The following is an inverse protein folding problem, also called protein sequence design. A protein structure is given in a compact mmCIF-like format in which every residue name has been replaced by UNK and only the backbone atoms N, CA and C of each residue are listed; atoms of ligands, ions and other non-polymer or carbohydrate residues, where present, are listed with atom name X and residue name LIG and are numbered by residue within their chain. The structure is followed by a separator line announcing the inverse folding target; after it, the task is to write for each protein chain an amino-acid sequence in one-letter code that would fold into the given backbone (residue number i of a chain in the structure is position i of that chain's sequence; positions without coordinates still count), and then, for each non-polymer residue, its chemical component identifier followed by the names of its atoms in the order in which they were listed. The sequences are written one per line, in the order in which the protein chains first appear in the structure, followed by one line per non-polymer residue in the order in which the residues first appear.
data_IF_934785922901
#
_entry.id   IF_934785922901
#
_cell.length_a   1.000
_cell.length_b   1.000
_cell.length_c   1.000
_cell.angle_alpha   90.00
_cell.angle_beta   90.00
_cell.angle_gamma   90.00
#
_symmetry.space_group_name_H-M   'P 1'
#
loop_
_entity.id
_entity.type
_entity.pdbx_description
1 polymer ?
#
# COMPACT_ATOMS: atom_id res chain seq x y z
N UNK A 1 -27.28 -6.47 9.45
CA UNK A 1 -26.39 -7.53 8.65
C UNK A 1 -25.89 -6.32 7.72
N UNK A 2 -24.50 -6.12 7.63
CA UNK A 2 -23.36 -6.18 6.08
C UNK A 2 -24.00 -6.64 5.20
N UNK A 3 -24.51 -6.70 4.06
CA UNK A 3 -24.40 -7.63 2.97
C UNK A 3 -22.80 -7.63 2.55
N UNK A 4 -22.74 -9.18 2.66
CA UNK A 4 -21.47 -9.70 2.03
C UNK A 4 -21.15 -8.74 0.55
N UNK A 5 -20.27 -8.10 0.32
CA UNK A 5 -19.42 -7.52 -0.86
C UNK A 5 -19.74 -8.26 -1.97
N UNK A 6 -19.45 -9.56 -1.90
CA UNK A 6 -18.99 -10.43 -3.46
C UNK A 6 -20.52 -10.56 -3.61
N UNK A 7 -21.70 -11.00 -2.60
CA UNK A 7 -22.92 -11.30 -3.12
C UNK A 7 -23.32 -10.64 -3.87
N UNK A 8 -23.37 -9.32 -3.46
CA UNK A 8 -24.06 -7.84 -4.17
C UNK A 8 -23.11 -8.10 -5.31
N UNK A 9 -21.89 -8.25 -5.77
CA UNK A 9 -21.42 -8.09 -6.90
C UNK A 9 -21.92 -9.38 -8.31
N UNK A 10 -21.99 -10.69 -7.67
CA UNK A 10 -22.84 -11.00 -8.44
C UNK A 10 -24.14 -11.26 -7.87
N UNK A 11 -25.18 -10.81 -7.29
CA UNK A 11 -26.25 -10.01 -8.05
C UNK A 11 -26.32 -9.11 -9.12
N UNK A 12 -25.31 -8.49 -9.20
CA UNK A 12 -25.28 -7.20 -10.02
C UNK A 12 -24.99 -7.84 -11.58
N UNK A 13 -23.73 -9.40 -11.63
CA UNK A 13 -23.13 -9.69 -12.50
C UNK A 13 -24.44 -10.66 -13.37
N UNK A 14 -25.82 -10.73 -12.58
CA UNK A 14 -27.23 -11.73 -13.11
C UNK A 14 -27.61 -10.98 -13.51
N UNK A 15 -27.32 -9.53 -13.34
CA UNK A 15 -28.60 -8.30 -13.87
C UNK A 15 -28.04 -7.94 -15.08
N UNK A 16 -26.48 -8.16 -15.10
CA UNK A 16 -26.27 -6.67 -16.24
C UNK A 16 -25.60 -7.94 -17.49
N UNK A 17 -25.32 -7.11 -18.61
CA UNK A 17 -24.88 -8.04 -19.71
C UNK A 17 -23.63 -8.64 -19.41
N UNK A 18 -23.41 -9.73 -20.60
CA UNK A 18 -22.41 -10.91 -19.90
C UNK A 18 -21.16 -10.27 -20.83
N UNK A 19 -20.77 -8.87 -21.00
CA UNK A 19 -19.72 -8.68 -21.82
C UNK A 19 -19.37 -7.13 -20.71
N UNK A 20 -19.60 -7.11 -19.45
CA UNK A 20 -19.89 -6.57 -18.12
C UNK A 20 -18.47 -7.02 -17.75
N UNK A 21 -17.56 -6.20 -17.19
CA UNK A 21 -16.14 -6.30 -16.24
C UNK A 21 -16.04 -4.92 -15.36
N UNK A 22 -16.17 -5.77 -14.24
CA UNK A 22 -15.71 -4.83 -12.94
C UNK A 22 -14.41 -4.11 -13.45
N UNK A 23 -14.19 -2.09 -12.55
CA UNK A 23 -13.40 -1.86 -13.04
C UNK A 23 -13.30 -0.91 -11.48
N UNK A 24 -12.13 -0.14 -11.49
CA UNK A 24 -12.16 0.77 -10.71
C UNK A 24 -11.75 0.01 -9.28
N UNK A 25 -12.52 0.60 -8.04
CA UNK A 25 -12.31 1.15 -6.89
C UNK A 25 -12.71 -1.21 -6.92
N UNK A 26 -14.27 -1.20 -7.11
CA UNK A 26 -14.93 -2.74 -7.33
C UNK A 26 -13.66 -3.98 -7.66
N UNK A 27 -12.66 -3.65 -8.84
CA UNK A 27 -11.89 -4.26 -9.47
C UNK A 27 -10.30 -4.55 -8.54
N UNK A 28 -10.28 -3.20 -8.08
CA UNK A 28 -9.24 -3.46 -7.07
C UNK A 28 -9.66 -4.45 -5.60
N UNK A 29 -10.54 -4.09 -4.87
CA UNK A 29 -10.90 -4.93 -3.83
C UNK A 29 -11.09 -6.99 -4.39
N UNK A 30 -11.53 -6.83 -5.75
CA UNK A 30 -11.76 -8.33 -6.05
C UNK A 30 -10.07 -8.76 -5.92
N UNK A 31 -9.14 -7.72 -6.64
CA UNK A 31 -7.72 -8.23 -6.88
C UNK A 31 -6.97 -8.13 -5.68
N UNK A 32 -7.47 -8.15 -4.15
CA UNK A 32 -7.21 -8.18 -2.95
C UNK A 32 -6.21 -6.77 -1.99
N UNK A 33 -6.60 -5.56 -3.07
CA UNK A 33 -6.52 -4.28 -2.39
C UNK A 33 -8.00 -3.77 -1.48
N UNK A 34 -7.30 -2.79 -0.17
CA UNK A 34 -8.26 -2.53 0.25
C UNK A 34 -9.60 -0.99 -0.28
N UNK A 35 -10.29 -1.49 -0.87
CA UNK A 35 -11.02 -0.61 -1.22
C UNK A 35 -12.47 -0.66 -1.22
N UNK A 36 -13.76 -0.19 -1.31
CA UNK A 36 -14.91 0.02 -1.38
C UNK A 36 -15.17 -0.53 -2.18
N UNK A 37 -15.69 -2.09 -2.54
CA UNK A 37 -16.40 -2.31 -3.53
C UNK A 37 -17.49 -1.99 -3.94
N UNK A 38 -18.46 -1.53 -3.45
CA UNK A 38 -19.68 -1.59 -3.87
C UNK A 38 -20.31 0.32 -3.77
N UNK A 39 -19.86 0.75 -3.00
CA UNK A 39 -20.21 2.31 -3.11
C UNK A 39 -19.33 3.09 -3.49
N UNK A 40 -19.37 2.74 -5.28
CA UNK A 40 -20.53 2.65 -5.81
C UNK A 40 -19.66 1.17 -6.46
N UNK A 41 -20.23 0.43 -7.23
CA UNK A 41 -20.08 -0.39 -7.91
C UNK A 41 -19.54 0.19 -8.89
N UNK A 42 -18.45 -0.07 -9.37
CA UNK A 42 -17.99 0.25 -10.93
C UNK A 42 -18.03 -0.76 -11.87
N UNK A 43 -18.28 -0.16 -13.05
CA UNK A 43 -17.96 -1.12 -14.58
C UNK A 43 -17.51 -0.53 -15.89
N UNK A 44 -16.79 -1.44 -16.09
CA UNK A 44 -16.38 -1.17 -18.01
C UNK A 44 -17.20 -1.82 -18.81
N UNK A 45 -18.16 -1.24 -19.49
CA UNK A 45 -19.20 -1.75 -20.62
C UNK A 45 -18.43 -1.55 -22.21
N UNK A 46 -18.47 -1.90 -23.15
CA UNK A 46 -18.36 -1.79 -24.49
C UNK A 46 -18.79 -0.86 -24.74
N UNK A 47 -18.33 0.34 -26.38
CA UNK A 47 -18.71 1.78 -26.44
C UNK A 47 -20.36 1.64 -26.85
N UNK A 48 -20.83 0.43 -27.62
CA UNK A 48 -22.29 0.25 -28.02
C UNK A 48 -23.17 0.01 -26.60
N UNK A 49 -22.60 -0.21 -25.73
CA UNK A 49 -23.80 -0.63 -24.58
C UNK A 49 -24.54 0.63 -23.86
N UNK A 50 -25.45 -0.02 -24.10
CA UNK A 50 -27.19 0.73 -23.55
C UNK A 50 -26.74 0.63 -22.10
N UNK A 51 -26.59 0.13 -21.38
CA UNK A 51 -26.67 0.03 -19.86
C UNK A 51 -26.52 1.87 -19.39
N UNK A 52 -26.83 2.30 -18.17
CA UNK A 52 -26.58 3.63 -17.61
C UNK A 52 -26.24 3.24 -16.70
N UNK A 53 -25.20 4.20 -15.79
CA UNK A 53 -25.05 4.56 -14.70
C UNK A 53 -26.49 5.25 -13.95
N UNK A 54 -26.34 4.27 -12.58
CA UNK A 54 -27.75 4.46 -11.46
C UNK A 54 -27.13 4.62 -10.42
N UNK A 55 -28.04 5.16 -8.88
CA UNK A 55 -27.57 5.07 -7.85
C UNK A 55 -27.13 3.59 -7.29
N UNK A 56 -25.53 3.65 -6.68
CA UNK A 56 -25.15 2.26 -6.81
C UNK A 56 -23.92 1.35 -7.73
N UNK A 57 -24.40 2.10 -8.87
CA UNK A 57 -23.70 1.37 -10.34
C UNK A 57 -23.08 2.78 -10.79
N UNK A 58 -21.75 2.53 -10.53
CA UNK A 58 -20.74 3.44 -12.31
C UNK A 58 -20.90 2.49 -13.45
N UNK A 59 -21.04 3.61 -14.56
CA UNK A 59 -21.00 2.46 -15.70
C UNK A 59 -19.78 3.40 -16.38
N UNK A 60 -18.81 3.02 -16.90
CA UNK A 60 -17.52 3.68 -17.86
C UNK A 60 -17.38 2.96 -19.24
N UNK A 61 -17.46 3.74 -20.16
CA UNK A 61 -17.17 2.45 -21.48
C UNK A 61 -16.28 2.99 -22.43
N UNK A 62 -15.45 1.64 -22.54
CA UNK A 62 -14.20 1.71 -22.79
C UNK A 62 -14.17 0.60 -23.26
N UNK A 63 -13.73 -0.27 -24.75
CA UNK A 63 -13.20 -1.22 -25.70
C UNK A 63 -11.79 -1.43 -24.83
N UNK A 64 -12.17 -2.62 -23.58
CA UNK A 64 -11.29 -3.22 -23.10
C UNK A 64 -10.18 -4.40 -24.14
N UNK A 65 -9.08 -4.19 -23.88
CA UNK A 65 -8.39 -5.41 -24.78
C UNK A 65 -8.57 -6.69 -23.73
N UNK A 66 -8.23 -8.19 -24.79
CA UNK A 66 -8.53 -9.22 -24.13
C UNK A 66 -8.09 -9.28 -22.35
N UNK A 67 -6.24 -8.65 -22.96
CA UNK A 67 -5.17 -9.02 -22.16
C UNK A 67 -5.31 -7.59 -20.78
N UNK A 68 -6.51 -7.26 -21.19
CA UNK A 68 -6.43 -6.66 -19.29
C UNK A 68 -8.27 -6.95 -18.81
N UNK A 69 -8.11 -7.70 -19.02
CA UNK A 69 -9.41 -8.87 -18.23
C UNK A 69 -8.89 -9.77 -17.57
N UNK A 70 -9.30 -9.87 -16.68
CA UNK A 70 -9.18 -11.46 -15.77
C UNK A 70 -10.45 -11.67 -15.26
N UNK A 71 -10.29 -13.22 -14.62
CA UNK A 71 -11.37 -13.46 -13.80
C UNK A 71 -11.20 -14.09 -12.62
N UNK A 72 -11.80 -13.37 -11.55
CA UNK A 72 -11.62 -13.59 -9.99
C UNK A 72 -12.57 -13.96 -9.26
N UNK A 73 -12.81 -15.19 -8.90
CA UNK A 73 -14.14 -15.84 -8.22
C UNK A 73 -15.14 -15.42 -9.22
N UNK A 74 -15.12 -16.16 -10.79
CA UNK A 74 -16.11 -16.15 -11.63
C UNK A 74 -16.49 -14.72 -12.08
N UNK A 75 -15.88 -13.62 -11.47
CA UNK A 75 -16.33 -12.17 -11.90
C UNK A 75 -15.57 -12.00 -12.54
N UNK A 76 -15.45 -11.40 -13.73
CA UNK A 76 -14.86 -10.93 -15.10
C UNK A 76 -14.55 -9.10 -14.58
N UNK A 77 -13.53 -9.08 -14.44
CA UNK A 77 -12.62 -7.71 -13.53
C UNK A 77 -11.39 -7.29 -14.56
N UNK A 78 -10.96 -6.13 -14.36
CA UNK A 78 -9.79 -5.09 -15.19
C UNK A 78 -8.64 -6.12 -14.25
N UNK A 79 -7.77 -6.12 -14.99
CA UNK A 79 -6.28 -6.56 -14.18
C UNK A 79 -5.73 -5.81 -13.29
N UNK A 80 -4.69 -5.76 -12.21
CA UNK A 80 -4.46 -4.91 -11.40
C UNK A 80 -3.64 -3.74 -11.70
N UNK A 81 -2.42 -4.07 -13.68
CA UNK A 81 -1.83 -3.01 -13.86
C UNK A 81 -2.89 -2.05 -14.47
N UNK A 82 -4.46 -2.52 -14.62
CA UNK A 82 -5.55 -1.85 -15.42
C UNK A 82 -6.13 -0.71 -15.05
N UNK A 83 -6.45 -1.48 -13.58
CA UNK A 83 -7.27 -0.96 -12.52
C UNK A 83 -6.56 0.39 -11.66
N UNK A 84 -5.05 0.08 -11.40
CA UNK A 84 -4.36 1.04 -11.23
C UNK A 84 -4.13 2.32 -11.78
N UNK A 85 -4.03 1.80 -13.34
CA UNK A 85 -3.71 3.05 -13.77
C UNK A 85 -5.16 3.71 -13.95
N UNK A 86 -6.32 3.37 -14.31
CA UNK A 86 -7.66 3.77 -14.04
C UNK A 86 -7.67 4.54 -12.61
N UNK A 87 -7.34 3.95 -11.45
CA UNK A 87 -7.45 4.46 -10.49
C UNK A 87 -6.51 5.73 -10.29
N UNK A 88 -5.60 5.99 -10.71
CA UNK A 88 -4.42 6.87 -10.05
C UNK A 88 -4.57 7.86 -11.48
N UNK A 89 -5.84 7.75 -12.04
CA UNK A 89 -6.67 9.24 -12.62
C UNK A 89 -7.14 10.23 -11.63
N UNK A 90 -7.84 8.97 -11.11
CA UNK A 90 -8.97 9.91 -10.06
C UNK A 90 -8.51 10.18 -8.31
N UNK A 91 -7.68 9.57 -7.83
CA UNK A 91 -7.21 9.19 -6.90
C UNK A 91 -5.77 10.53 -6.59
N UNK A 92 -5.73 10.81 -5.73
CA UNK A 92 -4.42 11.94 -5.47
C UNK A 92 -3.61 10.93 -5.63
N UNK A 93 -2.34 11.77 -5.35
CA UNK A 93 -0.75 10.85 -5.71
C UNK A 93 -0.44 10.11 -4.43
N UNK A 94 -0.78 10.67 -3.04
CA UNK A 94 -0.72 9.53 -2.57
C UNK A 94 -1.68 8.87 -2.11
N UNK A 95 -3.18 8.65 -2.19
CA UNK A 95 -3.64 7.68 -2.43
C UNK A 95 -3.42 6.39 -3.52
N UNK A 96 -2.88 7.06 -4.86
CA UNK A 96 -2.58 6.17 -5.68
C UNK A 96 -0.73 5.70 -5.04
N UNK A 97 -0.38 6.07 -4.62
CA UNK A 97 0.87 5.60 -3.48
C UNK A 97 0.87 4.35 -2.63
N UNK A 98 -0.51 4.63 -2.01
CA UNK A 98 -1.05 3.76 -1.03
C UNK A 98 -1.50 2.09 -1.14
N UNK A 99 -2.28 2.46 -2.63
CA UNK A 99 -2.49 1.17 -3.56
C UNK A 99 -1.46 0.29 -4.20
N UNK A 100 -0.23 1.36 -4.67
CA UNK A 100 1.12 0.50 -4.76
C UNK A 100 1.38 0.56 -3.83
N UNK A 101 1.80 0.66 -2.47
CA UNK A 101 2.74 0.43 -1.65
C UNK A 101 1.60 -0.92 -0.96
N UNK A 102 0.34 -1.13 -1.04
CA UNK A 102 -0.50 -2.03 -0.86
C UNK A 102 -0.04 -3.17 -1.79
N UNK A 103 -0.15 -3.41 -3.11
CA UNK A 103 -0.08 -4.25 -4.45
C UNK A 103 1.45 -4.44 -3.58
N UNK A 104 2.71 -4.26 -3.83
CA UNK A 104 4.00 -4.53 -3.49
C UNK A 104 4.21 -5.58 -2.11
N UNK A 105 3.12 -4.67 -1.24
CA UNK A 105 3.47 -5.48 0.04
C UNK A 105 2.54 -6.83 -0.07
N UNK A 106 1.58 -7.09 -0.56
CA UNK A 106 0.78 -8.18 -0.38
C UNK A 106 1.30 -9.16 -1.89
N UNK A 107 2.36 -8.94 -2.32
CA UNK A 107 2.67 -9.73 -3.30
C UNK A 107 2.09 -9.89 -4.81
N UNK A 108 1.15 -8.89 -4.77
CA UNK A 108 0.38 -8.60 -5.74
C UNK A 108 1.06 -8.52 -7.64
N UNK A 109 1.88 -7.64 -7.20
CA UNK A 109 3.07 -7.45 -8.36
C UNK A 109 4.33 -6.68 -7.85
N UNK A 110 5.47 -6.83 -8.80
CA UNK A 110 6.88 -6.12 -8.30
C UNK A 110 6.74 -4.80 -8.61
N UNK A 111 7.76 -4.25 -8.71
CA UNK A 111 8.02 -2.95 -9.45
C UNK A 111 8.50 -2.92 -10.50
N UNK A 112 9.06 -4.22 -11.34
CA UNK A 112 8.82 -4.33 -12.56
C UNK A 112 7.82 -4.62 -13.52
N UNK A 113 7.17 -5.47 -13.16
CA UNK A 113 5.83 -5.49 -13.19
C UNK A 113 4.69 -4.24 -13.47
N UNK A 114 5.03 -3.38 -12.39
CA UNK A 114 4.27 -2.06 -12.59
C UNK A 114 4.69 -0.96 -13.46
N UNK A 115 6.02 -0.83 -13.58
CA UNK A 115 6.51 0.01 -14.85
C UNK A 115 6.09 -0.40 -16.13
N UNK A 116 5.52 -1.27 -16.51
CA UNK A 116 4.82 -1.74 -17.39
C UNK A 116 3.67 -1.32 -18.00
N UNK A 117 2.86 -0.92 -17.40
CA UNK A 117 1.22 -0.67 -17.68
C UNK A 117 1.43 0.31 -18.99
N UNK A 118 0.41 0.16 -19.71
CA UNK A 118 0.39 0.64 -21.16
C UNK A 118 -1.17 1.56 -21.34
N UNK A 119 -1.45 2.41 -21.95
CA UNK A 119 -2.40 3.43 -22.29
C UNK A 119 -2.79 4.29 -21.42
N UNK A 120 -3.74 5.00 -20.90
CA UNK A 120 -4.01 6.12 -20.07
C UNK A 120 -3.78 5.46 -18.58
N UNK A 121 -3.52 6.59 -17.68
CA UNK A 121 -3.00 6.64 -16.52
C UNK A 121 -1.66 6.20 -16.17
N UNK A 122 -1.11 5.45 -17.10
CA UNK A 122 0.14 4.37 -17.31
C UNK A 122 1.17 5.33 -17.21
N UNK A 123 1.13 6.96 -17.40
CA UNK A 123 2.90 7.64 -17.24
C UNK A 123 2.78 8.14 -16.10
N UNK A 124 1.31 8.58 -15.04
CA UNK A 124 0.88 9.15 -14.12
C UNK A 124 1.80 7.70 -13.13
N UNK A 125 1.29 6.96 -13.11
CA UNK A 125 1.39 5.11 -12.31
C UNK A 125 2.86 5.17 -12.50
N UNK A 126 3.91 5.07 -13.15
CA UNK A 126 5.15 5.01 -13.70
C UNK A 126 5.82 6.18 -12.74
N UNK A 127 5.24 7.51 -12.43
CA UNK A 127 5.79 8.60 -12.26
C UNK A 127 5.88 8.13 -10.52
N UNK A 128 4.88 7.18 -9.76
CA UNK A 128 4.52 7.28 -8.71
C UNK A 128 5.23 5.52 -7.92
N UNK A 129 5.94 5.12 -9.24
CA UNK A 129 6.14 3.65 -9.05
C UNK A 129 7.58 3.48 -7.85
N UNK A 130 8.56 4.36 -8.64
CA UNK A 130 9.61 4.80 -8.11
C UNK A 130 9.31 5.22 -6.39
N UNK A 131 8.52 5.77 -5.87
CA UNK A 131 7.85 6.21 -4.70
C UNK A 131 7.80 4.68 -4.10
N UNK A 132 6.90 4.18 -4.66
CA UNK A 132 6.37 2.78 -4.19
C UNK A 132 7.23 2.07 -3.15
N UNK A 133 6.73 1.63 -2.36
CA UNK A 133 7.46 0.27 -0.93
C UNK A 133 6.76 -0.19 0.13
N UNK A 134 7.29 -1.50 0.17
CA UNK A 134 6.23 -2.04 0.76
C UNK A 134 5.72 -1.85 2.01
N UNK A 135 5.02 -0.57 2.94
CA UNK A 135 4.42 -0.01 3.52
C UNK A 135 3.38 -1.07 4.24
N UNK A 136 3.55 -0.82 5.54
CA UNK A 136 1.97 -2.08 6.34
C UNK A 136 0.83 -1.43 6.27
N UNK A 137 0.75 -0.25 6.23
CA UNK A 137 -0.62 0.64 6.29
C UNK A 137 -0.75 2.08 5.76
N UNK A 138 -1.80 2.21 4.89
CA UNK A 138 -2.12 3.31 4.27
C UNK A 138 -1.57 4.83 5.45
N UNK A 139 -1.59 4.52 6.11
CA UNK A 139 -1.13 5.96 7.51
C UNK A 139 0.38 6.09 7.29
N UNK A 140 1.40 4.74 7.33
CA UNK A 140 2.58 4.96 7.51
C UNK A 140 2.88 5.82 5.49
N UNK A 141 2.39 5.00 4.55
CA UNK A 141 2.42 5.80 3.14
C UNK A 141 2.47 6.95 3.67
N UNK A 142 1.18 7.67 4.02
CA UNK A 142 0.67 8.99 4.01
C UNK A 142 1.78 9.64 4.87
N UNK A 143 2.10 9.42 5.50
CA UNK A 143 3.58 9.72 6.96
C UNK A 143 4.75 9.56 5.81
N UNK A 144 4.78 8.99 4.90
CA UNK A 144 6.18 9.01 4.32
C UNK A 144 5.91 10.12 3.00
N UNK A 145 4.80 9.54 2.85
CA UNK A 145 4.48 11.17 1.11
C UNK A 145 4.57 12.47 1.75
N UNK A 146 3.94 12.41 3.36
CA UNK A 146 4.41 13.95 3.81
C UNK A 146 5.78 14.07 4.03
N UNK A 147 6.93 13.49 4.41
CA UNK A 147 8.47 13.60 4.83
C UNK A 147 8.46 14.19 3.30
N UNK A 148 8.86 13.38 2.09
CA UNK A 148 8.77 13.37 0.46
C UNK A 148 8.51 14.70 0.25
N UNK A 149 6.99 15.31 0.52
CA UNK A 149 6.17 16.39 -0.10
C UNK A 149 7.05 17.60 0.44
N UNK A 150 7.28 17.56 1.99
CA UNK A 150 8.11 18.26 2.91
C UNK A 150 9.83 18.62 2.74
N UNK A 151 10.33 17.84 1.27
CA UNK A 151 11.64 18.08 1.00
C UNK A 151 12.33 17.89 1.67
N UNK A 152 12.21 16.51 2.20
CA UNK A 152 13.05 15.55 3.16
C UNK A 152 13.88 14.57 2.05
N UNK A 153 14.86 13.92 2.53
CA UNK A 153 15.34 12.58 2.05
C UNK A 153 14.37 11.67 2.23
N UNK A 154 14.48 10.59 1.30
CA UNK A 154 13.43 9.49 1.04
C UNK A 154 14.32 8.79 1.85
N UNK A 155 13.04 8.04 3.33
CA UNK A 155 13.34 7.35 4.20
C UNK A 155 13.24 5.40 3.38
N UNK A 156 14.44 4.82 3.77
CA UNK A 156 14.39 3.16 3.94
C UNK A 156 12.85 2.79 4.77
N UNK A 157 12.11 1.78 4.08
CA UNK A 157 10.82 1.58 4.43
C UNK A 157 10.96 -0.15 4.67
N UNK A 158 10.21 -0.30 6.15
CA UNK A 158 9.87 -1.68 6.94
C UNK A 158 11.33 -2.34 6.91
N UNK A 159 12.48 -1.75 7.45
CA UNK A 159 14.11 -2.02 7.74
C UNK A 159 13.86 -2.62 9.15
N UNK A 160 14.41 -3.84 8.92
CA UNK A 160 15.11 -4.43 10.61
C UNK A 160 15.88 -4.29 10.99
N UNK A 161 16.11 -3.36 12.16
CA UNK A 161 17.49 -2.84 12.88
C UNK A 161 18.08 -4.02 13.90
N UNK A 162 19.20 -3.77 13.85
CA UNK A 162 20.09 -4.21 14.90
C UNK A 162 20.90 -3.66 15.73
N UNK A 163 21.03 -3.91 16.91
CA UNK A 163 22.32 -3.73 17.76
C UNK A 163 24.15 -3.71 17.10
N UNK A 164 24.75 -3.35 18.14
CA UNK A 164 26.40 -3.53 17.87
C UNK A 164 26.53 -4.73 17.74
N UNK A 165 25.99 -6.08 18.40
CA UNK A 165 26.30 -7.39 18.36
C UNK A 165 25.10 -8.17 17.77
N UNK A 166 24.74 -7.45 16.74
CA UNK A 166 23.72 -8.11 15.43
C UNK A 166 22.30 -8.64 16.37
N UNK A 167 22.27 -8.20 17.06
CA UNK A 167 20.63 -8.48 17.90
C UNK A 167 19.98 -7.17 17.19
N UNK A 168 18.70 -8.14 16.82
CA UNK A 168 17.46 -7.33 16.19
C UNK A 168 16.78 -6.67 17.45
N UNK A 169 16.41 -5.53 17.27
CA UNK A 169 15.47 -4.33 18.55
C UNK A 169 14.23 -4.05 17.62
N UNK A 170 14.67 -4.04 16.29
CA UNK A 170 13.01 -3.95 15.70
C UNK A 170 12.77 -3.60 14.05
N UNK A 171 11.56 -3.50 13.63
CA UNK A 171 11.66 -3.37 12.30
C UNK A 171 10.68 -1.95 12.07
N UNK A 172 11.44 -1.21 11.85
CA UNK A 172 11.00 0.75 11.53
C UNK A 172 10.55 0.81 10.33
N UNK A 173 8.93 1.71 10.94
CA UNK A 173 8.14 1.94 9.66
C UNK A 173 9.13 2.57 8.32
N UNK A 174 9.61 3.81 9.24
CA UNK A 174 10.39 4.70 8.56
C UNK A 174 11.89 4.80 9.13
N UNK A 175 12.73 4.50 8.31
CA UNK A 175 14.16 4.77 8.86
C UNK A 175 15.39 5.89 7.77
N UNK A 176 15.73 6.58 8.25
CA UNK A 176 17.11 7.85 8.09
C UNK A 176 18.47 6.90 8.41
N UNK A 177 19.20 5.89 7.78
CA UNK A 177 20.47 5.53 8.14
C UNK A 177 21.72 6.70 8.61
N UNK A 178 21.69 7.35 8.02
CA UNK A 178 22.71 8.86 8.01
C UNK A 178 22.38 9.15 9.89
N UNK A 179 21.10 9.44 9.71
CA UNK A 179 21.09 10.19 11.13
C UNK A 179 20.56 8.80 12.73
N UNK A 180 20.36 7.85 12.15
CA UNK A 180 19.82 6.84 12.87
C UNK A 180 18.40 6.87 13.44
N UNK A 181 17.70 7.53 12.35
CA UNK A 181 15.99 8.22 12.88
C UNK A 181 15.28 7.35 12.37
N UNK A 182 14.82 6.36 13.34
CA UNK A 182 13.38 5.79 13.12
C UNK A 182 11.97 6.98 13.55
N UNK A 183 10.94 6.60 12.27
CA UNK A 183 9.64 7.24 12.08
C UNK A 183 9.00 6.63 12.10
N UNK A 184 8.05 6.65 13.12
CA UNK A 184 7.01 5.56 13.07
C UNK A 184 5.76 5.58 13.16
N UNK A 185 4.52 5.39 12.47
CA UNK A 185 3.20 5.82 12.40
C UNK A 185 2.48 5.26 13.76
N UNK A 186 1.98 5.83 14.74
CA UNK A 186 1.15 4.92 16.16
C UNK A 186 -0.21 5.11 15.82
N UNK A 187 -0.87 3.99 15.06
CA UNK A 187 -1.85 3.40 14.87
C UNK A 187 -2.22 3.37 16.50
N UNK A 188 -3.41 3.98 16.99
CA UNK A 188 -3.96 3.85 18.24
C UNK A 188 -3.87 2.63 19.09
N UNK A 189 -3.10 2.22 20.19
CA UNK A 189 -2.44 1.30 20.74
C UNK A 189 -3.61 0.75 21.71
N UNK A 190 -3.94 -0.61 21.53
CA UNK A 190 -5.14 -1.05 22.42
C UNK A 190 -4.79 -1.01 23.70
N UNK A 191 -4.63 -0.78 24.79
CA UNK A 191 -4.03 -1.13 26.17
C UNK A 191 -2.92 -1.93 26.31
N UNK A 192 -3.33 -3.29 25.92
CA UNK A 192 -2.74 -4.74 26.23
C UNK A 192 -1.14 -4.96 25.21
N UNK A 193 -1.42 -3.87 24.60
CA UNK A 193 -0.15 -3.51 24.05
C UNK A 193 1.08 -2.59 24.46
N UNK A 194 0.58 -1.70 25.14
CA UNK A 194 1.53 -0.89 25.70
C UNK A 194 3.31 -1.18 26.18
N UNK A 195 3.01 -2.61 26.99
CA UNK A 195 4.27 -3.27 27.60
C UNK A 195 5.26 -3.61 26.57
N UNK A 196 4.58 -4.03 25.50
CA UNK A 196 5.65 -4.52 24.35
C UNK A 196 6.20 -3.15 23.54
N UNK A 197 5.24 -2.57 23.54
CA UNK A 197 5.58 -1.07 22.64
C UNK A 197 6.75 -0.39 23.49
N UNK A 198 6.41 -0.56 24.81
CA UNK A 198 7.75 0.35 25.88
C UNK A 198 9.08 -0.72 25.69
N UNK A 199 8.97 -1.60 25.89
CA UNK A 199 10.03 -2.55 25.46
C UNK A 199 10.66 -2.18 24.09
N UNK A 200 10.12 -2.09 23.27
CA UNK A 200 10.46 -2.13 21.90
C UNK A 200 11.56 -0.81 21.99
N UNK A 201 10.36 0.25 22.16
CA UNK A 201 10.90 1.39 22.21
C UNK A 201 12.37 1.44 23.49
N UNK A 202 12.46 0.96 24.02
CA UNK A 202 13.85 1.31 24.98
C UNK A 202 15.10 0.36 24.18
N UNK A 203 14.57 -0.66 23.69
CA UNK A 203 15.49 -1.51 22.71
C UNK A 203 16.33 -0.19 21.68
N UNK A 204 15.52 -0.15 21.14
CA UNK A 204 15.67 1.17 19.90
C UNK A 204 16.50 1.88 20.62
N UNK A 205 16.00 3.23 21.21
CA UNK A 205 17.24 4.13 21.93
C UNK A 205 18.54 3.79 23.05
N UNK A 206 18.48 2.72 23.52
CA UNK A 206 19.49 1.40 23.83
C UNK A 206 20.40 1.44 22.77
N UNK A 207 19.90 1.04 21.54
CA UNK A 207 21.23 0.69 20.70
C UNK A 207 21.30 2.24 19.67
N UNK A 208 20.95 3.28 20.72
CA UNK A 208 21.29 4.43 20.20
C UNK A 208 20.47 4.55 18.59
N UNK A 209 19.44 4.77 18.70
CA UNK A 209 17.96 5.16 17.72
C UNK A 209 17.61 6.56 17.93
N UNK A 210 17.50 7.22 17.14
CA UNK A 210 16.58 8.05 17.86
C UNK A 210 14.90 7.75 16.79
N UNK A 211 14.25 8.19 18.20
CA UNK A 211 12.72 7.52 17.81
C UNK A 211 11.42 8.85 17.59
N UNK A 212 10.94 8.75 16.67
CA UNK A 212 9.82 9.72 16.37
C UNK A 212 8.45 9.16 16.42
N UNK A 213 7.48 9.18 16.81
CA UNK A 213 5.90 9.01 16.79
C UNK A 213 5.32 9.58 16.12
N UNK A 214 4.34 9.68 15.12
CA UNK A 214 3.19 10.01 15.08
C UNK A 214 2.20 9.65 14.55
N UNK A 215 1.00 10.32 15.56
CA UNK A 215 -0.22 9.93 15.04
C UNK A 215 -1.22 10.61 13.63
N UNK A 216 -2.31 9.64 13.53
CA UNK A 216 -3.29 10.27 12.68
C UNK A 216 -3.85 11.96 12.66
N UNK A 217 -3.91 11.74 13.97
CA UNK A 217 -4.03 12.85 14.03
C UNK A 217 -2.78 14.15 13.75
N UNK A 218 -2.04 14.04 14.41
CA UNK A 218 -0.50 14.51 13.68
C UNK A 218 -0.37 14.58 12.57
N UNK A 219 -0.47 13.63 11.83
CA UNK A 219 -0.47 13.58 10.35
C UNK A 219 -1.16 14.82 9.67
N UNK A 220 -2.66 14.83 9.99
CA UNK A 220 -3.52 15.39 9.60
C UNK A 220 -4.16 16.78 9.86
N UNK A 221 -3.61 17.06 10.69
CA UNK A 221 -4.11 18.56 11.56
C UNK A 221 -3.15 19.16 11.68
N UNK A 222 -1.74 18.55 12.13
CA UNK A 222 -0.17 19.27 12.20
C UNK A 222 0.96 18.87 11.39
N UNK A 223 0.51 18.89 9.98
CA UNK A 223 1.72 18.54 8.90
C UNK A 223 2.98 18.84 9.10
N UNK A 224 2.79 20.09 9.17
CA UNK A 224 4.25 20.95 8.87
C UNK A 224 5.03 20.99 10.59
N UNK A 225 4.60 20.39 11.44
CA UNK A 225 4.96 19.93 12.76
C UNK A 225 5.58 18.85 12.64
N UNK A 226 5.00 18.01 12.00
CA UNK A 226 6.15 16.55 11.41
C UNK A 226 7.12 16.55 10.96
N UNK A 227 7.12 17.12 9.86
CA UNK A 227 8.20 17.79 8.74
C UNK A 227 9.24 18.51 9.47
N UNK A 228 8.65 19.63 10.55
CA UNK A 228 9.72 19.82 10.98
C UNK A 228 10.45 19.37 11.86
N UNK A 229 9.93 19.06 13.22
CA UNK A 229 10.60 17.60 13.47
C UNK A 229 11.45 16.66 13.17
N UNK A 230 10.86 16.04 12.24
CA UNK A 230 12.40 15.01 11.26
C UNK A 230 12.99 15.89 10.68
N UNK A 231 12.56 16.78 10.33
CA UNK A 231 14.22 18.00 9.64
C UNK A 231 15.04 18.26 10.70
N UNK A 232 14.42 18.48 12.34
CA UNK A 232 15.70 19.05 13.20
C UNK A 232 16.25 17.95 13.80
N UNK A 233 15.46 16.47 13.49
CA UNK A 233 16.12 14.64 13.80
C UNK A 233 17.35 15.02 12.90
N UNK A 234 16.83 15.62 11.79
CA UNK A 234 18.06 14.95 10.29
C UNK A 234 19.27 15.97 10.75
N UNK A 235 19.16 17.03 11.21
CA UNK A 235 20.46 17.74 11.22
C UNK A 235 20.77 17.78 12.45
N UNK A 236 20.07 17.56 13.63
CA UNK A 236 20.75 17.46 14.80
C UNK A 236 22.35 16.58 14.93
N UNK A 237 23.43 16.97 15.65
CA UNK A 237 24.57 16.02 15.66
C UNK A 237 24.44 14.44 16.27
N UNK A 238 24.91 14.05 15.30
CA UNK A 238 25.11 12.47 15.90
C UNK A 238 25.74 12.58 17.76
N UNK A 239 25.13 11.43 18.38
CA UNK A 239 25.98 10.94 19.82
C UNK A 239 26.88 10.35 19.74
N UNK A 240 28.01 10.37 20.36
CA UNK A 240 28.65 9.48 20.51
C UNK A 240 28.47 7.91 20.47
N UNK A 241 27.64 7.64 21.20
CA UNK A 241 26.71 5.83 20.50
C UNK A 241 26.83 5.64 19.45
N UNK A 242 26.33 6.72 18.36
CA UNK A 242 25.41 6.38 17.26
C UNK A 242 26.94 6.49 16.20
N UNK A 243 28.15 6.92 16.48
CA UNK A 243 29.67 7.25 15.62
C UNK A 243 30.06 5.80 15.68
N UNK A 244 29.82 4.79 17.17
CA UNK A 244 30.78 3.52 17.10
C UNK A 244 29.93 2.34 16.14
N UNK A 245 28.86 2.67 15.85
CA UNK A 245 27.35 1.71 15.41
C UNK A 245 27.25 1.43 14.17
N UNK A 246 28.28 0.63 13.73
CA UNK A 246 27.34 1.07 11.79
C UNK A 246 26.53 0.00 12.02
N UNK A 247 25.20 1.05 11.14
CA UNK A 247 24.23 -0.26 10.82
C UNK A 247 24.87 -1.44 10.13
N UNK A 248 24.44 -2.56 10.35
CA UNK A 248 24.59 -3.94 9.29
C UNK A 248 23.07 -3.68 8.53
N UNK A 249 22.88 -3.63 7.36
CA UNK A 249 21.35 -3.65 6.21
C UNK A 249 21.13 -4.98 6.08
N UNK A 250 20.12 -5.85 6.71
CA UNK A 250 20.04 -7.17 6.09
C UNK A 250 17.76 -6.33 5.70
N UNK A 251 18.54 -6.68 4.09
CA UNK A 251 17.46 -6.58 3.13
C UNK A 251 16.53 -7.72 3.21
N UNK A 252 16.59 -8.52 4.05
CA UNK A 252 15.91 -9.47 3.79
C UNK A 252 14.58 -9.57 3.95
N UNK A 253 13.31 -10.15 2.71
CA UNK A 253 11.74 -9.82 3.30
C UNK A 253 11.78 -10.96 4.20
N UNK A 254 10.65 -10.57 5.29
CA UNK A 254 10.24 -11.05 6.25
C UNK A 254 9.23 -12.46 5.54
N UNK A 255 9.99 -13.47 5.67
CA UNK A 255 8.90 -14.72 5.45
C UNK A 255 8.35 -15.12 6.42
N UNK A 256 6.66 -14.40 6.30
CA UNK A 256 5.25 -14.10 7.74
C UNK A 256 5.55 -15.74 7.38
N UNK A 257 4.87 -16.76 8.37
CA UNK A 257 4.23 -18.04 8.44
C UNK A 257 3.05 -18.27 7.72
N UNK A 258 3.21 -19.26 7.08
CA UNK A 258 1.67 -19.75 6.30
C UNK A 258 1.11 -19.14 4.86
N UNK A 259 1.72 -18.99 3.97
CA UNK A 259 1.16 -19.39 2.34
C UNK A 259 0.88 -20.35 1.79
N UNK A 260 0.07 -20.76 2.94
CA UNK A 260 -0.60 -22.67 2.57
C UNK A 260 -1.68 -22.65 0.93
N UNK A 261 -0.41 -23.20 -0.11
CA UNK A 261 -1.45 -24.09 -1.22
C UNK A 261 -2.87 -23.07 -1.25
N UNK A 262 -2.76 -22.22 -2.51
CA UNK A 262 -3.56 -21.99 -3.30
C UNK A 262 -2.71 -22.32 -5.20
N UNK A 263 -2.31 -23.63 -4.85
CA UNK A 263 -1.89 -23.86 -6.69
C UNK A 263 -3.00 -24.70 -7.28
N UNK A 264 -3.72 -24.39 -8.52
CA UNK A 264 -3.59 -25.66 -9.45
C UNK A 264 -4.24 -26.63 -9.26
N UNK A 265 -5.71 -26.89 -9.25
CA UNK A 265 -6.20 -28.09 -9.74
C UNK A 265 -6.87 -27.67 -11.47
N UNK A 266 -6.17 -27.62 -12.20
CA UNK A 266 -6.09 -27.59 -13.38
C UNK A 266 -6.76 -29.27 -13.63
N UNK A 267 -8.13 -29.35 -14.08
CA UNK A 267 -8.26 -30.45 -14.69
C UNK A 267 -7.79 -31.27 -15.93
N UNK A 268 -7.53 -32.76 -15.68
CA UNK A 268 -7.02 -33.21 -16.94
C UNK A 268 -8.16 -34.28 -17.31
N UNK A 269 -8.60 -34.83 -18.42
CA UNK A 269 -9.67 -35.67 -18.58
C UNK A 269 -9.14 -37.16 -18.67
N UNK A 270 -10.20 -38.17 -18.81
CA UNK A 270 -10.62 -39.27 -19.10
C UNK A 270 -11.96 -39.61 -18.99
#
# INVERSE_FOLDING_TARGET
MREDPEQLLRAWQRRLPKDTVFAGATAAWLLGLDFDPVHPIEVVMPLESGVRSRPGLVVRRCDLRPDDIVEVNGLRTTTLLRSLCDLCLRLSAVETLVALDATMRLGLADRSDLMTPRGWGSRRLRSLVDLAAPAESPMETRLRWLLIEGGLPRPEVQISLSDADDFFVGRADLYYPTARLVVEYDGATHRDRLVEDNRRQNLLINAGFRLLRFTAADIHQRPEVVVAQVRHALLAPKTLKQTRLKAVLDPKPWKGMGAGALRERATSPV
#
